data_IF_863852699756
#
_entry.id   IF_863852699756
#
_cell.length_a   1.000
_cell.length_b   1.000
_cell.length_c   1.000
_cell.angle_alpha   90.00
_cell.angle_beta   90.00
_cell.angle_gamma   90.00
#
_symmetry.space_group_name_H-M   'P 1'
#
loop_
_entity.id
_entity.type
_entity.pdbx_description
1 polymer ?
#
# COMPACT_ATOMS: atom_id res chain seq x y z
N UNK A 1 -15.32 2.43 5.50
CA UNK A 1 -16.26 1.38 4.78
C UNK A 1 -15.97 0.75 4.08
N UNK A 2 -16.58 -0.34 4.21
CA UNK A 2 -15.90 -1.88 3.25
C UNK A 2 -17.61 -2.50 2.62
N UNK A 3 -16.76 -3.17 1.22
CA UNK A 3 -17.58 -3.26 0.38
C UNK A 3 -17.02 -4.74 0.28
N UNK A 4 -18.63 -5.16 -0.40
CA UNK A 4 -18.43 -6.54 -2.01
C UNK A 4 -17.79 -6.27 -2.89
N UNK A 5 -16.81 -6.58 -3.15
CA UNK A 5 -16.31 -6.53 -5.10
C UNK A 5 -16.54 -7.68 -5.63
N UNK A 6 -17.29 -7.93 -6.82
CA UNK A 6 -16.98 -9.17 -7.37
C UNK A 6 -17.15 -10.34 -7.09
N UNK A 7 -18.43 -10.23 -5.97
CA UNK A 7 -18.68 -11.45 -5.03
C UNK A 7 -17.64 -11.80 -4.08
N UNK A 8 -16.33 -10.65 -3.74
CA UNK A 8 -15.57 -11.13 -2.83
C UNK A 8 -15.77 -10.33 -1.49
N UNK A 9 -16.24 -11.18 -0.07
CA UNK A 9 -16.70 -9.45 0.83
C UNK A 9 -15.58 -9.08 1.11
N UNK A 10 -15.16 -8.30 1.96
CA UNK A 10 -14.45 -7.31 2.46
C UNK A 10 -13.68 -7.84 3.86
N UNK A 11 -13.76 -9.11 4.48
CA UNK A 11 -12.54 -10.05 5.31
C UNK A 11 -12.48 -11.10 4.03
N UNK A 12 -12.60 -10.79 2.83
CA UNK A 12 -11.49 -11.72 1.75
C UNK A 12 -11.84 -13.60 1.92
N UNK A 13 -11.59 -13.92 1.25
CA UNK A 13 -11.63 -15.72 1.72
C UNK A 13 -10.49 -16.48 1.72
N UNK A 14 -10.31 -16.83 3.50
CA UNK A 14 -9.18 -17.47 3.58
C UNK A 14 -8.28 -16.56 4.32
N UNK A 15 -6.84 -16.73 5.04
CA UNK A 15 -6.02 -16.03 5.20
C UNK A 15 -6.39 -15.55 6.37
N UNK A 16 -5.64 -14.07 6.91
CA UNK A 16 -5.88 -13.66 8.23
C UNK A 16 -7.35 -12.32 7.87
N UNK A 17 -8.43 -12.56 8.55
CA UNK A 17 -9.59 -12.06 8.19
C UNK A 17 -9.55 -10.69 8.51
N UNK A 18 -9.27 -10.62 9.63
CA UNK A 18 -8.63 -9.22 10.02
C UNK A 18 -8.09 -8.24 9.49
N UNK A 19 -7.15 -8.79 8.97
CA UNK A 19 -5.99 -7.97 8.21
C UNK A 19 -6.56 -7.82 6.98
N UNK A 20 -7.34 -8.36 6.30
CA UNK A 20 -8.06 -8.09 5.05
C UNK A 20 -8.97 -7.55 4.99
N UNK A 21 -9.55 -6.67 6.47
CA UNK A 21 -10.41 -5.71 6.00
C UNK A 21 -10.27 -4.85 6.49
N UNK A 22 -8.59 -4.45 6.70
CA UNK A 22 -8.19 -3.20 6.71
C UNK A 22 -7.33 -3.27 5.38
N UNK A 23 -6.88 -4.30 4.61
CA UNK A 23 -6.68 -4.39 3.10
C UNK A 23 -7.35 -3.53 2.46
N UNK A 24 -8.77 -4.10 2.71
CA UNK A 24 -9.87 -3.81 1.41
C UNK A 24 -10.63 -2.10 2.08
N UNK A 25 -9.69 -1.99 2.55
CA UNK A 25 -10.90 -0.46 3.17
C UNK A 25 -10.86 0.91 1.54
N UNK A 26 -12.27 1.51 1.84
CA UNK A 26 -12.25 1.91 0.65
C UNK A 26 -13.22 3.55 1.42
N UNK A 27 -12.85 3.88 2.87
CA UNK A 27 -13.22 5.29 3.19
C UNK A 27 -12.29 6.63 3.15
N UNK A 28 -12.71 7.29 2.95
CA UNK A 28 -11.65 8.56 2.66
C UNK A 28 -11.38 8.88 3.90
N UNK A 29 -9.89 9.16 4.47
CA UNK A 29 -9.57 9.71 5.18
C UNK A 29 -8.76 11.04 5.39
N UNK A 30 -8.76 11.27 6.86
CA UNK A 30 -8.17 13.20 7.00
C UNK A 30 -6.70 12.63 6.84
N UNK A 31 -5.95 12.94 5.79
CA UNK A 31 -4.65 12.43 5.68
C UNK A 31 -3.58 13.46 6.33
N UNK A 32 -2.71 13.08 6.97
CA UNK A 32 -1.75 13.75 7.85
C UNK A 32 -0.31 13.64 6.86
N UNK A 33 -0.33 14.54 6.91
CA UNK A 33 1.59 14.52 6.13
C UNK A 33 2.81 13.90 6.99
N UNK A 34 2.88 12.91 6.49
CA UNK A 34 4.08 11.91 7.00
C UNK A 34 5.33 12.24 6.24
N UNK A 35 6.88 11.64 6.84
CA UNK A 35 8.10 12.18 6.35
C UNK A 35 8.22 10.81 6.03
N UNK A 36 8.83 10.34 4.74
CA UNK A 36 9.53 9.21 4.01
C UNK A 36 9.91 8.34 5.48
N UNK A 37 10.89 9.21 6.04
CA UNK A 37 12.06 8.60 6.91
C UNK A 37 10.84 8.42 8.54
N UNK A 38 10.02 8.73 8.58
CA UNK A 38 9.00 8.20 9.75
C UNK A 38 8.53 6.82 9.64
N UNK A 39 8.00 6.64 8.08
CA UNK A 39 7.70 4.89 7.83
C UNK A 39 8.90 4.05 7.70
N UNK A 40 10.05 4.38 7.46
CA UNK A 40 11.39 3.29 7.48
C UNK A 40 11.61 3.04 9.14
N UNK A 41 11.70 4.33 10.02
CA UNK A 41 12.13 4.15 11.36
C UNK A 41 11.02 3.73 12.30
N UNK A 42 10.07 3.54 11.34
CA UNK A 42 8.98 2.95 12.55
C UNK A 42 9.42 1.22 13.16
N UNK A 43 9.69 1.04 13.94
CA UNK A 43 9.53 0.03 14.80
C UNK A 43 8.50 -0.75 14.85
N UNK A 44 8.50 -2.66 15.18
CA UNK A 44 7.60 -3.04 15.46
C UNK A 44 7.99 -4.21 16.08
N UNK A 45 7.19 -5.23 16.56
CA UNK A 45 7.45 -6.32 17.74
C UNK A 45 7.96 -7.51 16.72
N UNK A 46 8.69 -8.01 17.21
CA UNK A 46 9.19 -9.67 16.45
C UNK A 46 8.05 -10.48 16.69
N UNK A 47 7.29 -10.19 17.66
CA UNK A 47 6.62 -11.65 18.34
C UNK A 47 5.14 -11.30 17.11
N UNK A 48 4.87 -10.13 16.43
CA UNK A 48 3.85 -10.30 15.65
C UNK A 48 3.96 -10.86 14.30
N UNK A 49 5.57 -10.83 13.70
CA UNK A 49 5.47 -11.45 12.55
C UNK A 49 5.11 -12.75 12.31
N UNK A 50 4.77 -13.16 11.12
CA UNK A 50 4.24 -14.48 10.33
C UNK A 50 2.79 -14.94 11.25
N UNK A 51 2.47 -14.34 11.92
CA UNK A 51 1.34 -14.26 12.50
C UNK A 51 -0.16 -13.76 12.23
N UNK A 52 -1.60 -14.27 11.85
CA UNK A 52 -2.74 -13.76 11.88
C UNK A 52 -3.00 -12.98 12.58
N UNK A 53 -3.75 -12.05 12.79
CA UNK A 53 -3.68 -10.64 13.84
C UNK A 53 -4.49 -11.43 14.98
N UNK A 54 -5.83 -12.19 14.78
CA UNK A 54 -5.97 -12.90 16.35
C UNK A 54 -5.46 -13.60 16.93
N UNK A 55 -4.25 -13.81 16.57
CA UNK A 55 -3.06 -14.68 17.18
C UNK A 55 -1.59 -14.17 17.79
N UNK A 56 -2.09 -12.36 17.41
CA UNK A 56 -0.88 -11.69 18.25
C UNK A 56 -1.16 -12.03 19.93
N UNK A 57 -0.17 -11.47 20.18
CA UNK A 57 0.39 -11.35 21.50
C UNK A 57 -0.24 -9.58 21.87
N UNK A 58 -0.81 -9.76 23.16
CA UNK A 58 -1.74 -8.31 23.46
C UNK A 58 -1.04 -7.28 23.53
N UNK A 59 0.26 -7.36 23.92
CA UNK A 59 1.59 -5.91 23.73
C UNK A 59 1.77 -5.51 21.99
N UNK A 60 2.10 -6.41 21.62
CA UNK A 60 2.38 -6.71 20.20
C UNK A 60 0.91 -5.69 19.21
N UNK A 61 0.04 -6.33 19.47
CA UNK A 61 -1.40 -5.91 19.17
C UNK A 61 -1.40 -4.39 19.63
N UNK A 62 -1.36 -4.12 20.90
CA UNK A 62 -1.30 -2.58 21.50
C UNK A 62 -0.53 -1.43 20.45
N UNK A 63 1.11 -2.22 20.41
CA UNK A 63 1.86 -1.61 19.78
C UNK A 63 1.60 -1.07 18.29
N UNK A 64 1.17 -2.14 17.56
CA UNK A 64 0.88 -1.77 16.04
C UNK A 64 -0.58 -1.40 16.31
N UNK A 65 -1.55 -1.42 17.01
CA UNK A 65 -2.73 -0.26 16.88
C UNK A 65 -2.27 1.18 17.07
N UNK A 66 -0.94 1.55 17.65
CA UNK A 66 -1.15 3.38 17.69
C UNK A 66 -1.21 3.67 16.43
N UNK A 67 -0.30 2.67 15.11
CA UNK A 67 0.40 3.72 13.98
C UNK A 67 -0.97 2.80 12.98
N UNK A 68 -1.13 1.84 13.06
CA UNK A 68 -1.78 1.26 11.76
C UNK A 68 -3.49 1.57 11.55
N UNK A 69 -3.94 1.87 10.25
CA UNK A 69 -5.30 2.53 10.54
C UNK A 69 -4.53 4.06 10.00
N UNK A 70 -4.09 4.77 10.62
CA UNK A 70 -4.08 6.19 10.20
C UNK A 70 -3.76 6.18 9.07
N UNK A 71 -4.59 7.38 8.81
CA UNK A 71 -4.55 7.95 7.21
C UNK A 71 -3.32 9.18 7.16
N UNK A 72 -2.88 8.54 6.00
CA UNK A 72 -1.23 9.47 5.78
C UNK A 72 -1.20 10.44 4.49
N UNK A 73 -0.30 11.27 3.85
CA UNK A 73 -0.03 11.10 3.03
C UNK A 73 1.58 11.33 2.63
N UNK A 74 1.82 11.06 2.19
CA UNK A 74 3.61 10.87 2.03
C UNK A 74 4.45 10.84 0.86
N UNK A 75 5.20 11.62 0.33
CA UNK A 75 5.75 12.36 -0.75
C UNK A 75 7.12 11.28 -1.11
N UNK A 76 7.75 10.96 -2.00
CA UNK A 76 8.40 9.91 -2.86
C UNK A 76 8.79 9.78 -4.05
N UNK A 77 9.34 8.60 -4.62
CA UNK A 77 9.26 8.24 -5.86
C UNK A 77 8.62 6.82 -6.11
N UNK A 78 8.77 6.55 -7.29
CA UNK A 78 8.30 5.00 -7.50
C UNK A 78 9.45 3.97 -8.70
N UNK A 79 10.05 3.21 -7.58
CA UNK A 79 11.08 2.27 -8.26
C UNK A 79 10.65 1.39 -9.17
N UNK A 80 9.60 0.48 -9.19
CA UNK A 80 8.53 -0.31 -10.01
C UNK A 80 7.42 -0.25 -9.65
N UNK A 81 6.36 -1.04 -10.79
CA UNK A 81 4.99 -1.50 -10.46
C UNK A 81 4.96 -2.72 -11.22
N UNK A 82 4.56 -3.24 -10.34
CA UNK A 82 3.60 -4.39 -10.51
C UNK A 82 2.20 -4.80 -10.14
N UNK A 83 1.67 -6.29 -11.26
CA UNK A 83 0.71 -6.45 -10.46
C UNK A 83 1.32 -8.16 -9.28
N UNK A 84 0.30 -7.76 -8.12
CA UNK A 84 0.54 -8.92 -7.16
C UNK A 84 -0.06 -10.18 -7.52
N UNK A 85 1.05 -11.15 -7.10
CA UNK A 85 -0.43 -12.97 -7.30
C UNK A 85 -1.45 -12.65 -6.27
N UNK A 86 -1.84 -14.07 -6.54
CA UNK A 86 -3.47 -13.58 -5.77
C UNK A 86 -3.78 -13.73 -4.21
N UNK A 87 -4.41 -13.09 -3.67
CA UNK A 87 -4.29 -12.93 -2.38
C UNK A 87 -5.73 -13.51 -1.82
N UNK A 88 -6.03 -14.06 -0.34
CA UNK A 88 -7.48 -13.88 0.51
C UNK A 88 -8.05 -12.83 0.00
N UNK A 89 -7.67 -11.53 0.58
CA UNK A 89 -8.05 -10.59 0.79
C UNK A 89 -8.52 -10.39 -0.71
N UNK A 90 -8.31 -10.43 -1.54
CA UNK A 90 -9.18 -10.57 -3.04
C UNK A 90 -9.66 -12.09 -3.68
N UNK A 91 -9.81 -12.93 -2.67
CA UNK A 91 -10.73 -14.21 -2.23
C UNK A 91 -9.82 -14.68 -3.51
N UNK A 92 -8.53 -14.80 -3.62
CA UNK A 92 -7.43 -15.71 -4.47
C UNK A 92 -7.68 -15.30 -6.22
N UNK A 93 -8.31 -14.71 -6.63
CA UNK A 93 -8.96 -13.97 -7.91
C UNK A 93 -7.60 -13.99 -8.20
N UNK A 94 -7.61 -14.41 -9.72
CA UNK A 94 -6.40 -14.18 -10.65
C UNK A 94 -6.18 -13.41 -11.95
N UNK A 95 -7.00 -12.74 -11.97
CA UNK A 95 -7.41 -11.43 -13.14
C UNK A 95 -6.67 -10.34 -12.82
N UNK A 96 -5.79 -9.62 -13.58
CA UNK A 96 -4.95 -8.60 -13.41
C UNK A 96 -5.95 -7.22 -12.48
N UNK A 97 -7.14 -7.04 -13.09
CA UNK A 97 -8.16 -6.46 -12.91
C UNK A 97 -8.53 -6.39 -11.28
N UNK A 98 -7.98 -7.49 -10.74
CA UNK A 98 -8.68 -8.15 -9.48
C UNK A 98 -7.79 -8.40 -8.52
N UNK A 99 -6.15 -8.46 -8.70
CA UNK A 99 -5.31 -8.39 -7.74
C UNK A 99 -4.69 -7.09 -7.17
N UNK A 100 -4.11 -6.71 -6.55
CA UNK A 100 -3.47 -5.54 -5.87
C UNK A 100 -1.88 -5.22 -6.94
N UNK A 101 -1.99 -4.05 -6.90
CA UNK A 101 -0.93 -3.67 -7.44
C UNK A 101 0.49 -3.34 -6.43
N UNK A 102 1.51 -4.26 -6.46
CA UNK A 102 2.80 -3.91 -5.61
C UNK A 102 3.35 -2.72 -6.35
N UNK A 103 3.37 -1.58 -5.46
CA UNK A 103 4.56 -0.42 -5.93
C UNK A 103 5.29 -0.19 -4.64
N UNK A 104 6.61 -0.60 -5.32
CA UNK A 104 8.16 0.00 -4.36
C UNK A 104 8.21 1.44 -4.44
N UNK A 105 7.85 1.82 -3.70
CA UNK A 105 8.32 3.19 -2.88
C UNK A 105 9.07 3.82 -2.45
N UNK A 106 9.72 5.00 -2.61
CA UNK A 106 11.44 5.09 -2.26
C UNK A 106 11.50 6.13 -1.63
N UNK A 107 12.06 6.76 -1.25
CA UNK A 107 12.46 8.24 -1.09
C UNK A 107 13.51 9.37 -2.21
N UNK A 108 13.89 9.06 -2.87
CA UNK A 108 14.24 9.19 -4.03
C UNK A 108 14.81 8.49 -5.35
N UNK A 109 14.23 9.19 -6.09
CA UNK A 109 14.00 8.69 -7.65
C UNK A 109 14.97 7.51 -8.04
N UNK A 110 15.75 7.29 -7.20
CA UNK A 110 17.34 6.54 -7.75
C UNK A 110 17.55 5.73 -6.59
N UNK A 111 16.88 5.77 -5.39
CA UNK A 111 17.10 4.41 -4.52
C UNK A 111 16.08 2.65 -5.09
N UNK A 112 17.14 2.23 -4.66
CA UNK A 112 16.90 0.63 -4.92
C UNK A 112 15.81 -0.10 -4.15
N UNK A 113 15.05 -1.35 -4.88
CA UNK A 113 14.39 -1.84 -4.23
C UNK A 113 14.40 -2.26 -2.35
N UNK A 114 15.30 -2.43 -2.37
CA UNK A 114 15.41 -2.44 -0.54
C UNK A 114 15.64 -1.74 -0.06
N UNK A 115 15.17 -0.37 -0.19
CA UNK A 115 15.12 1.17 0.40
C UNK A 115 13.64 1.36 0.35
N UNK A 116 13.07 0.68 -0.15
CA UNK A 116 11.37 0.79 -0.37
C UNK A 116 10.22 0.87 0.23
N UNK A 117 9.55 1.85 0.76
CA UNK A 117 8.04 1.04 1.56
C UNK A 117 7.16 0.25 0.36
N UNK A 118 6.62 -0.34 0.63
CA UNK A 118 5.78 -1.01 -0.51
C UNK A 118 4.32 0.01 -0.21
N UNK A 119 3.83 0.01 -1.08
CA UNK A 119 2.25 0.72 -1.23
C UNK A 119 1.73 -0.33 -1.93
N UNK A 120 0.25 -0.56 -1.79
CA UNK A 120 -0.76 -1.70 -2.25
C UNK A 120 -2.12 -0.39 -2.62
N UNK A 121 -2.09 -0.72 -4.12
CA UNK A 121 -3.58 0.00 -4.68
C UNK A 121 -4.58 -1.47 -4.67
N UNK A 122 -5.29 -1.90 -4.13
CA UNK A 122 -6.41 -2.61 -4.07
C UNK A 122 -7.31 -2.90 -5.38
N UNK A 123 -7.86 -3.73 -6.12
CA UNK A 123 -9.26 -3.71 -6.93
C UNK A 123 -10.26 -2.93 -6.59
N UNK A 124 -10.58 -3.06 -5.33
CA UNK A 124 -11.23 -2.03 -4.77
C UNK A 124 -11.31 -0.43 -4.77
N UNK A 125 -9.93 0.06 -4.63
CA UNK A 125 -9.93 1.66 -4.83
C UNK A 125 -9.65 1.34 -6.60
N UNK A 126 -9.00 0.69 -7.19
CA UNK A 126 -8.86 1.14 -8.71
C UNK A 126 -10.09 1.31 -9.50
N UNK A 127 -11.06 0.41 -9.03
CA UNK A 127 -12.54 0.18 -9.62
C UNK A 127 -13.19 2.00 -9.82
N UNK A 128 -12.70 2.61 -8.97
CA UNK A 128 -13.53 3.78 -8.97
C UNK A 128 -12.53 5.23 -9.35
N UNK A 129 -11.11 4.53 -10.05
CA UNK A 129 -10.13 5.88 -10.42
C UNK A 129 -9.68 5.03 -11.99
N UNK A 130 -9.35 5.91 -13.01
CA UNK A 130 -8.90 5.80 -14.34
C UNK A 130 -7.26 5.09 -14.40
N UNK A 131 -6.64 4.83 -13.44
CA UNK A 131 -5.37 4.38 -13.08
C UNK A 131 -5.34 3.31 -13.89
N UNK A 132 -3.80 2.95 -15.05
CA UNK A 132 -3.67 2.20 -15.25
C UNK A 132 -2.06 1.85 -14.44
N UNK A 133 -1.46 0.59 -15.18
CA UNK A 133 -0.17 -0.21 -14.85
C UNK A 133 0.78 0.97 -15.73
N UNK A 134 0.51 1.33 -17.33
CA UNK A 134 0.87 1.98 -17.78
C UNK A 134 1.27 3.19 -18.10
N UNK A 135 -0.06 3.32 -17.31
CA UNK A 135 0.19 5.56 -16.92
C UNK A 135 1.12 5.55 -15.70
N UNK A 136 0.80 4.55 -14.90
CA UNK A 136 1.83 4.95 -13.34
C UNK A 136 3.26 5.02 -14.17
N UNK A 137 3.56 4.04 -15.09
CA UNK A 137 4.74 3.55 -15.32
C UNK A 137 5.65 4.65 -16.09
N UNK A 138 4.77 5.06 -17.24
CA UNK A 138 5.73 6.30 -18.19
C UNK A 138 5.41 7.60 -17.55
N UNK A 139 4.38 7.93 -16.08
CA UNK A 139 4.53 9.27 -15.72
C UNK A 139 5.42 8.98 -14.84
N UNK A 140 5.27 8.02 -13.76
CA UNK A 140 6.35 7.88 -12.28
C UNK A 140 7.52 7.49 -12.58
N UNK A 141 7.58 6.46 -12.97
CA UNK A 141 8.64 5.37 -13.23
C UNK A 141 9.98 5.94 -14.18
N UNK A 142 9.35 5.91 -15.46
CA UNK A 142 10.08 6.53 -16.49
C UNK A 142 10.81 7.54 -16.60
N UNK A 143 10.08 8.29 -15.91
CA UNK A 143 10.50 9.75 -16.04
C UNK A 143 10.91 10.42 -14.82
N UNK A 144 11.38 9.23 -13.54
CA UNK A 144 11.59 9.70 -12.06
C UNK A 144 10.51 10.63 -11.42
N UNK A 145 9.38 11.05 -11.96
CA UNK A 145 9.05 12.28 -11.62
C UNK A 145 8.24 11.92 -9.74
N UNK A 146 8.69 12.99 -8.97
CA UNK A 146 8.22 12.71 -7.49
C UNK A 146 6.37 12.62 -7.18
N UNK A 147 6.99 11.47 -6.62
CA UNK A 147 4.99 10.88 -6.39
C UNK A 147 4.73 11.59 -4.89
N UNK A 148 3.57 11.73 -4.70
CA UNK A 148 2.82 11.86 -3.51
C UNK A 148 1.47 10.84 -3.55
N UNK A 149 1.44 10.57 -2.34
CA UNK A 149 0.61 8.89 -2.21
C UNK A 149 -0.17 9.28 -0.91
N UNK A 150 -1.84 9.01 -0.86
CA UNK A 150 -2.94 9.47 -0.05
C UNK A 150 -3.33 7.83 0.32
N UNK A 151 -3.14 7.13 1.75
CA UNK A 151 -3.90 5.96 2.26
C UNK A 151 -3.72 5.88 3.57
N UNK A 152 -3.59 4.45 3.48
CA UNK A 152 -3.72 4.04 5.27
C UNK A 152 -2.46 3.47 5.41
N UNK A 153 -1.97 3.35 6.32
CA UNK A 153 -0.52 2.88 7.44
C UNK A 153 -1.20 1.18 7.76
N UNK A 154 -0.69 0.52 6.86
CA UNK A 154 -0.96 -0.93 7.35
C UNK A 154 0.27 -1.81 8.16
N UNK A 155 0.15 -2.38 8.84
CA UNK A 155 1.17 -3.03 9.00
C UNK A 155 1.20 -5.13 8.23
N UNK A 156 2.04 -4.99 7.69
CA UNK A 156 2.20 -6.93 6.79
C UNK A 156 3.05 -7.63 7.67
N UNK A 157 2.51 -8.26 8.89
CA UNK A 157 2.95 -9.40 9.13
C UNK A 157 3.88 -10.31 8.39
N UNK A 158 3.69 -10.16 7.18
CA UNK A 158 3.66 -12.07 5.96
C UNK A 158 5.66 -12.37 5.89
N UNK A 159 5.60 -11.34 5.70
CA UNK A 159 7.17 -11.12 4.90
C UNK A 159 8.23 -10.38 5.47
N UNK A 160 8.60 -10.90 6.84
CA UNK A 160 10.06 -10.17 7.67
C UNK A 160 11.48 -10.62 7.06
N UNK A 161 10.93 -11.56 6.15
CA UNK A 161 11.91 -12.09 5.43
C UNK A 161 12.76 -11.32 4.42
N UNK A 162 12.12 -10.49 3.73
CA UNK A 162 12.36 -8.99 2.59
C UNK A 162 12.62 -8.03 3.02
N UNK A 163 12.25 -7.88 4.37
CA UNK A 163 13.02 -6.78 4.58
C UNK A 163 14.44 -6.17 4.87
N UNK A 164 15.32 -5.32 4.06
CA UNK A 164 16.40 -5.29 3.99
C UNK A 164 16.86 -5.86 2.66
N UNK A 165 16.11 -6.61 1.62
CA UNK A 165 16.16 -7.29 0.26
C UNK A 165 15.46 -6.87 -0.31
N UNK A 166 14.20 -6.63 -0.37
CA UNK A 166 13.33 -5.79 -1.39
C UNK A 166 12.43 -4.94 -0.64
N UNK A 167 12.39 -5.09 0.73
CA UNK A 167 12.15 -3.71 1.49
C UNK A 167 12.16 -3.17 2.43
N UNK A 168 12.35 -1.69 3.04
CA UNK A 168 12.89 -0.87 3.98
C UNK A 168 12.34 -1.45 5.42
N UNK A 169 10.61 -1.96 5.21
CA UNK A 169 9.94 -1.90 6.47
C UNK A 169 8.52 -2.45 6.18
N UNK A 170 8.49 -3.48 7.13
CA UNK A 170 6.66 -4.22 7.27
C UNK A 170 5.50 -3.38 7.29
N UNK A 171 5.91 -2.12 7.47
CA UNK A 171 4.62 -0.87 7.41
C UNK A 171 4.63 -0.77 6.17
N UNK A 172 3.18 -0.55 5.11
CA UNK A 172 2.88 -0.16 3.73
C UNK A 172 2.03 0.92 4.14
N UNK A 173 1.97 1.48 2.73
CA UNK A 173 0.75 1.90 2.63
C UNK A 173 -0.24 1.54 1.84
N UNK A 174 -1.33 0.90 2.71
CA UNK A 174 -2.48 -0.22 2.33
C UNK A 174 -3.47 -0.06 2.69
N UNK A 175 -4.72 0.07 2.29
CA UNK A 175 -4.88 0.90 0.66
C UNK A 175 -4.26 2.05 0.20
N UNK A 176 -3.63 2.20 -1.09
CA UNK A 176 -3.48 3.61 -1.38
C UNK A 176 -4.58 3.93 -1.81
N UNK A 177 -5.24 5.57 -1.83
CA UNK A 177 -6.33 5.59 -1.73
C UNK A 177 -6.37 7.59 -3.27
N UNK A 178 -4.79 8.03 -3.15
CA UNK A 178 -5.01 8.88 -4.19
C UNK A 178 -3.29 8.77 -4.59
N UNK A 179 -3.13 8.34 -5.89
CA UNK A 179 -1.86 9.21 -6.31
C UNK A 179 -2.02 10.37 -7.20
N UNK A 180 -0.59 11.06 -6.62
CA UNK A 180 -0.57 12.51 -7.60
C UNK A 180 0.88 12.23 -7.84
N UNK A 181 1.10 12.91 -9.35
CA UNK A 181 2.29 13.58 -9.65
C UNK A 181 2.74 14.61 -9.76
N UNK A 182 4.14 14.94 -9.44
CA UNK A 182 4.28 16.59 -9.38
C UNK A 182 5.09 16.41 -10.52
N UNK A 183 4.44 17.52 -11.45
CA UNK A 183 4.37 17.74 -12.91
C UNK A 183 4.59 19.57 -13.27
N UNK A 184 4.93 20.17 -13.90
CA UNK A 184 4.83 21.61 -14.01
C UNK A 184 4.71 22.49 -13.11
N UNK A 185 5.44 22.39 -11.64
CA UNK A 185 5.48 22.85 -10.72
C UNK A 185 4.26 22.63 -9.35
N UNK A 186 2.99 21.34 -9.97
CA UNK A 186 1.95 21.63 -9.01
C UNK A 186 2.07 19.80 -9.06
N UNK A 187 1.48 19.39 -7.83
CA UNK A 187 0.30 17.80 -8.09
C UNK A 187 -0.38 17.76 -8.72
N UNK A 188 -0.68 16.89 -9.38
CA UNK A 188 -1.79 16.59 -10.28
C UNK A 188 -2.42 14.70 -10.02
N UNK A 189 -3.25 14.62 -9.35
CA UNK A 189 -3.68 13.37 -9.54
C UNK A 189 -3.50 12.40 -10.70
N UNK A 190 -2.90 10.99 -10.54
CA UNK A 190 -3.16 10.41 -11.64
C UNK A 190 -4.30 10.16 -12.63
N UNK A 191 -5.88 10.20 -11.98
CA UNK A 191 -6.80 10.21 -12.86
C UNK A 191 -7.19 11.35 -13.63
N UNK A 192 -6.33 12.44 -13.52
CA UNK A 192 -6.58 14.37 -14.37
C UNK A 192 -5.09 13.43 -15.20
N UNK A 193 -4.72 12.60 -15.22
CA UNK A 193 -3.15 12.12 -15.80
C UNK A 193 -3.97 11.26 -17.49
N UNK A 194 -4.95 10.53 -17.13
CA UNK A 194 -5.38 9.65 -17.45
C UNK A 194 -6.45 10.18 -18.43
N UNK A 195 -6.40 10.10 -20.14
CA UNK A 195 -6.91 10.63 -21.13
C UNK A 195 -8.54 10.14 -20.97
#
# INVERSE_FOLDING_TARGET
>A
KEITFEGCPPEGRGGDSDLNLLKNRVDIGNYSPVSFDSLTLLTWPKTVEQRYMKDWPADGRAFIAQYAGVPIIVEGYIESVREAPPEPANCNFTGSSLTDWVIYFTKNARDIRSQAVVIRATPRVRANHKWTLDLLRSTAVDNHLPVRVSGWLLFDPEHPGDVGKTRATLWEIHPVMQIEIFQNGKWVTLDKLAN
#
